data_IF_803727041968
#
_entry.id   IF_803727041968
#
_cell.length_a   1.000
_cell.length_b   1.000
_cell.length_c   1.000
_cell.angle_alpha   90.00
_cell.angle_beta   90.00
_cell.angle_gamma   90.00
#
_symmetry.space_group_name_H-M   'P 1'
#
loop_
_entity.id
_entity.type
_entity.pdbx_description
1 polymer ?
#
# COMPACT_ATOMS: atom_id res chain seq x y z
N UNK A 1 -3.74 9.47 -8.40
CA UNK A 1 -2.41 8.49 -8.20
C UNK A 1 -2.81 8.09 -9.39
N UNK A 2 -1.61 7.79 -9.95
CA UNK A 2 -1.41 7.08 -11.33
C UNK A 2 -1.45 5.41 -11.50
N UNK A 3 -2.69 5.20 -12.08
CA UNK A 3 -3.17 3.55 -12.42
C UNK A 3 -1.85 3.22 -13.24
N UNK A 4 -1.64 1.94 -13.16
CA UNK A 4 -0.57 0.84 -14.02
C UNK A 4 -1.45 -0.14 -14.05
N UNK A 5 -2.61 -0.76 -15.37
CA UNK A 5 -2.95 -1.40 -15.43
C UNK A 5 -4.42 -1.76 -14.02
N UNK A 6 -4.18 -2.28 -12.80
CA UNK A 6 -4.63 -2.65 -11.88
C UNK A 6 -4.25 -2.06 -10.31
N UNK A 7 -3.12 -1.45 -10.38
CA UNK A 7 -2.32 -0.98 -9.34
C UNK A 7 -1.66 0.47 -9.89
N UNK A 8 -1.68 1.05 -8.78
CA UNK A 8 -0.91 2.59 -8.79
C UNK A 8 0.42 2.20 -9.28
N UNK A 9 1.09 2.95 -9.69
CA UNK A 9 2.65 3.00 -9.66
C UNK A 9 3.59 3.47 -8.66
N UNK A 10 3.22 3.46 -7.61
CA UNK A 10 4.12 3.56 -6.30
C UNK A 10 4.17 2.04 -6.13
N UNK A 11 3.08 1.37 -5.94
CA UNK A 11 3.10 0.13 -6.03
C UNK A 11 4.24 -0.90 -6.50
N UNK A 12 4.53 -0.98 -7.39
CA UNK A 12 5.69 -1.17 -8.09
C UNK A 12 7.08 -0.95 -7.51
N UNK A 13 7.50 0.36 -7.24
CA UNK A 13 8.63 1.15 -7.08
C UNK A 13 8.84 0.29 -5.58
N UNK A 14 7.69 0.12 -4.59
CA UNK A 14 7.56 -0.22 -3.35
C UNK A 14 8.01 -1.59 -3.69
N UNK A 15 7.19 -2.36 -4.17
CA UNK A 15 7.70 -4.09 -4.54
C UNK A 15 9.21 -4.49 -4.98
N UNK A 16 9.61 -3.72 -5.68
CA UNK A 16 11.13 -3.48 -5.78
C UNK A 16 12.20 -3.55 -4.99
N UNK A 17 11.73 -2.18 -3.95
CA UNK A 17 12.52 -1.85 -3.20
C UNK A 17 12.37 -2.78 -1.78
N UNK A 18 11.26 -3.55 -1.53
CA UNK A 18 11.07 -4.80 -0.80
C UNK A 18 11.74 -5.97 -1.13
N UNK A 19 12.08 -6.01 -2.83
CA UNK A 19 12.52 -7.33 -3.36
C UNK A 19 14.07 -7.01 -3.15
N UNK A 20 14.27 -5.69 -3.11
CA UNK A 20 15.88 -5.28 -2.62
C UNK A 20 16.28 -5.96 -1.65
N UNK A 21 15.41 -6.15 -0.34
CA UNK A 21 15.67 -5.81 0.71
C UNK A 21 15.26 -4.93 1.90
N UNK A 22 14.76 -3.36 1.40
CA UNK A 22 14.64 -2.75 2.08
C UNK A 22 13.15 -3.11 2.82
N UNK A 23 13.46 -2.85 3.84
CA UNK A 23 12.26 -2.91 5.40
C UNK A 23 11.55 -1.72 5.44
N UNK A 24 12.59 -0.56 5.49
CA UNK A 24 11.85 0.29 6.29
C UNK A 24 11.80 1.92 5.04
N UNK A 25 10.58 1.99 4.78
CA UNK A 25 10.56 3.05 3.59
C UNK A 25 9.64 4.15 4.41
N UNK A 26 10.15 5.55 3.88
CA UNK A 26 9.31 6.75 4.14
C UNK A 26 8.76 7.49 3.39
N UNK A 27 7.89 7.37 2.98
CA UNK A 27 6.79 8.53 2.40
C UNK A 27 6.51 10.19 3.00
N UNK A 28 7.48 10.55 2.09
CA UNK A 28 7.07 12.23 2.32
C UNK A 28 5.98 12.74 1.36
N UNK A 29 4.81 13.38 2.00
CA UNK A 29 3.76 13.11 1.06
C UNK A 29 3.14 14.57 1.66
N UNK A 30 2.33 15.07 0.99
CA UNK A 30 1.63 16.67 1.34
C UNK A 30 -0.18 16.43 1.33
N UNK A 31 -0.88 17.88 1.72
CA UNK A 31 -2.26 17.51 1.52
C UNK A 31 -3.13 16.79 0.51
N UNK A 32 -2.02 17.13 -0.68
CA UNK A 32 -2.73 16.71 -2.29
C UNK A 32 -3.03 15.50 -2.59
N UNK A 33 -1.50 14.93 -1.68
CA UNK A 33 -1.33 13.25 -1.88
C UNK A 33 -1.60 12.56 -0.85
N UNK A 34 -3.20 12.59 0.14
CA UNK A 34 -3.25 12.08 0.89
C UNK A 34 -3.92 10.38 0.69
N UNK A 35 -4.23 10.19 -1.00
CA UNK A 35 -4.81 8.95 -1.63
C UNK A 35 -3.41 8.17 -1.69
N UNK A 36 -1.86 8.15 -1.80
CA UNK A 36 -0.73 7.74 -1.36
C UNK A 36 -1.30 7.09 -0.10
N UNK A 37 -0.79 7.74 1.23
CA UNK A 37 -1.25 7.53 2.82
C UNK A 37 -2.11 6.55 2.43
N UNK A 38 -3.53 6.64 2.24
CA UNK A 38 -4.61 5.80 2.45
C UNK A 38 -4.40 4.39 1.25
N UNK A 39 -3.71 4.54 0.33
CA UNK A 39 -3.12 3.18 -0.15
C UNK A 39 -2.68 2.18 0.13
N UNK A 40 -1.66 2.87 1.47
CA UNK A 40 -0.98 1.83 1.76
C UNK A 40 -0.85 1.67 3.96
N UNK A 41 -2.11 2.40 3.26
CA UNK A 41 -3.24 1.94 5.22
C UNK A 41 -3.62 0.55 5.30
N UNK A 42 -3.35 -0.33 5.91
CA UNK A 42 -3.90 -1.50 6.19
C UNK A 42 -5.89 -1.45 6.56
N UNK A 43 -6.40 -1.94 5.81
CA UNK A 43 -7.67 -2.12 5.33
C UNK A 43 -8.16 -3.41 5.90
N UNK A 44 -8.31 -3.52 7.52
CA UNK A 44 -8.33 -4.75 8.17
C UNK A 44 -10.35 -5.11 7.97
N UNK A 45 -11.07 -4.13 7.59
CA UNK A 45 -12.77 -4.40 7.44
C UNK A 45 -12.83 -5.38 5.66
N UNK A 46 -11.97 -4.81 5.30
CA UNK A 46 -11.99 -5.34 3.78
C UNK A 46 -11.37 -6.92 3.87
N UNK A 47 -10.19 -7.17 4.36
CA UNK A 47 -9.83 -8.68 4.73
C UNK A 47 -10.23 -9.45 5.27
N UNK A 48 -11.03 -8.86 6.53
CA UNK A 48 -12.00 -9.72 7.36
C UNK A 48 -12.92 -10.51 6.22
N UNK A 49 -14.11 -9.36 5.80
CA UNK A 49 -14.75 -9.90 4.69
C UNK A 49 -14.40 -10.56 3.34
N UNK A 50 -13.43 -10.39 3.06
CA UNK A 50 -12.21 -11.78 2.19
C UNK A 50 -12.38 -12.98 2.75
N UNK A 51 -11.84 -13.28 3.90
CA UNK A 51 -11.96 -14.18 4.67
C UNK A 51 -12.82 -15.04 4.88
N UNK A 52 -13.91 -14.33 5.23
CA UNK A 52 -15.10 -14.38 5.73
C UNK A 52 -15.82 -15.24 4.76
N UNK A 53 -15.81 -14.78 3.80
CA UNK A 53 -16.45 -15.03 2.19
C UNK A 53 -15.61 -16.12 1.16
N UNK A 54 -14.38 -16.88 1.74
CA UNK A 54 -13.59 -17.47 1.31
C UNK A 54 -12.81 -16.96 0.03
N UNK A 55 -12.71 -15.57 -0.43
CA UNK A 55 -12.86 -14.90 -1.06
C UNK A 55 -10.76 -15.31 -1.43
N UNK A 56 -10.45 -16.32 -1.03
CA UNK A 56 -8.75 -16.11 -1.58
C UNK A 56 -8.09 -15.54 -2.22
N UNK A 57 -8.86 -15.58 -3.19
CA UNK A 57 -7.79 -15.27 -4.88
C UNK A 57 -7.66 -13.59 -4.61
N UNK A 58 -9.14 -13.08 -3.89
CA UNK A 58 -9.13 -11.44 -3.27
C UNK A 58 -8.05 -11.14 -2.19
N UNK A 59 -8.01 -12.07 -1.25
CA UNK A 59 -7.30 -11.82 0.08
C UNK A 59 -5.57 -11.69 -0.41
N UNK A 60 -5.20 -12.76 -1.54
CA UNK A 60 -3.95 -12.48 -2.37
C UNK A 60 -3.43 -11.04 -2.78
N UNK A 61 -4.56 -10.81 -3.12
CA UNK A 61 -4.08 -9.10 -3.95
C UNK A 61 -4.08 -8.38 -3.01
N UNK A 62 -4.98 -7.59 -1.96
CA UNK A 62 -4.64 -6.68 -1.19
C UNK A 62 -3.45 -7.22 0.22
N UNK A 63 -2.95 -8.43 0.09
CA UNK A 63 -1.80 -8.58 1.33
C UNK A 63 -1.14 -7.37 1.15
N UNK A 64 -0.77 -7.00 2.67
CA UNK A 64 -0.15 -6.15 3.07
C UNK A 64 1.53 -5.90 2.50
N UNK A 65 1.89 -5.27 2.42
CA UNK A 65 3.96 -5.10 2.18
C UNK A 65 4.34 -5.45 2.65
N UNK A 66 5.71 -6.17 3.29
CA UNK A 66 6.26 -6.87 4.19
C UNK A 66 7.18 -5.43 4.67
N UNK A 67 7.38 -4.78 4.04
CA UNK A 67 7.95 -3.28 4.63
C UNK A 67 7.01 -2.74 5.49
N UNK A 68 7.90 -2.36 6.84
CA UNK A 68 7.35 -0.68 7.23
C UNK A 68 7.40 0.34 6.56
N UNK A 69 6.28 1.34 6.47
CA UNK A 69 5.79 2.26 5.72
C UNK A 69 5.26 3.29 6.36
N UNK A 70 6.17 4.44 6.88
CA UNK A 70 6.32 5.60 7.73
C UNK A 70 5.82 6.57 6.85
N UNK A 71 4.34 7.63 7.32
CA UNK A 71 4.04 8.24 6.26
C UNK A 71 4.62 9.77 7.17
N UNK A 72 5.21 11.06 6.52
CA UNK A 72 5.55 12.31 6.72
C UNK A 72 4.75 13.39 5.98
N UNK A 73 3.89 14.15 6.47
CA UNK A 73 3.37 15.03 6.62
C UNK A 73 3.75 16.60 6.21
N UNK A 74 4.06 16.96 5.02
CA UNK A 74 4.88 18.19 4.96
C UNK A 74 4.55 19.62 4.79
N UNK A 75 4.14 20.46 5.78
CA UNK A 75 3.22 21.54 5.93
C UNK A 75 3.69 22.72 5.08
N UNK A 76 4.72 22.87 4.43
CA UNK A 76 5.27 23.33 3.14
C UNK A 76 3.89 24.14 1.78
#
# INVERSE_FOLDING_TARGET
MFPLIDRPAIDFIVQEMVDSGIQDILLVSSRRKKVLEDYFDREVELSSAFEESHQHKKLELIKPTTANIFTLRSNT
#
